data_IF_659934981114
#
_entry.id   IF_659934981114
#
_cell.length_a   1.000
_cell.length_b   1.000
_cell.length_c   1.000
_cell.angle_alpha   90.00
_cell.angle_beta   90.00
_cell.angle_gamma   90.00
#
_symmetry.space_group_name_H-M   'P 1'
#
loop_
_entity.id
_entity.type
_entity.pdbx_description
1 polymer ?
#
# COMPACT_ATOMS: atom_id res chain seq x y z
N UNK A 1 -49.55 52.33 -3.39
CA UNK A 1 -48.40 52.46 -2.56
C UNK A 1 -47.25 51.93 -3.18
N UNK A 2 -46.36 53.04 -4.61
CA UNK A 2 -45.33 53.37 -3.87
C UNK A 2 -43.75 52.64 -3.86
N UNK A 3 -43.49 52.15 -5.12
CA UNK A 3 -42.20 52.87 -5.63
C UNK A 3 -40.77 52.88 -4.90
N UNK A 4 -39.58 52.00 -5.87
CA UNK A 4 -38.54 52.55 -5.87
C UNK A 4 -37.54 51.48 -4.94
N UNK A 5 -36.56 51.33 -5.33
CA UNK A 5 -35.47 51.26 -5.88
C UNK A 5 -34.31 50.33 -5.56
N UNK A 6 -33.89 49.97 -6.87
CA UNK A 6 -32.31 49.12 -6.95
C UNK A 6 -31.11 50.78 -6.63
N UNK A 7 -30.73 49.88 -5.30
CA UNK A 7 -29.14 50.56 -4.94
C UNK A 7 -28.69 50.47 -3.74
N UNK A 8 -27.54 49.28 -4.02
CA UNK A 8 -26.32 48.47 -3.12
C UNK A 8 -25.47 48.23 -3.86
N UNK A 9 -25.27 48.80 -5.05
CA UNK A 9 -23.64 49.03 -6.03
C UNK A 9 -23.10 50.35 -5.80
N UNK A 10 -21.94 50.42 -5.76
CA UNK A 10 -20.85 50.91 -5.48
C UNK A 10 -20.57 51.56 -3.96
N UNK A 11 -19.32 51.65 -3.45
CA UNK A 11 -18.40 52.19 -2.89
C UNK A 11 -17.39 51.09 -1.96
N UNK A 12 -16.75 50.48 -2.34
CA UNK A 12 -15.28 51.51 -2.19
C UNK A 12 -14.03 51.06 -3.49
N UNK A 13 -14.05 52.03 -4.46
CA UNK A 13 -12.61 51.70 -5.11
C UNK A 13 -11.83 52.96 -4.82
N UNK A 14 -10.56 52.78 -4.51
CA UNK A 14 -9.19 53.64 -4.36
C UNK A 14 -7.98 53.56 -3.69
N UNK A 15 -7.13 52.86 -4.22
CA UNK A 15 -5.98 53.30 -4.24
C UNK A 15 -5.44 52.48 -3.33
N UNK A 16 -3.74 51.60 -3.26
CA UNK A 16 -3.04 51.93 -3.53
C UNK A 16 -2.36 51.04 -4.30
N UNK A 17 -1.32 51.13 -5.29
CA UNK A 17 -0.37 50.30 -6.12
C UNK A 17 0.91 51.20 -5.58
N UNK A 18 1.84 50.31 -5.24
CA UNK A 18 3.09 50.36 -5.11
C UNK A 18 3.84 48.67 -4.98
N UNK A 19 4.51 48.46 -5.92
CA UNK A 19 5.79 47.83 -6.14
C UNK A 19 6.44 48.03 -5.11
N UNK A 20 7.44 46.86 -4.61
CA UNK A 20 8.71 46.99 -4.43
C UNK A 20 8.98 45.07 -4.73
N UNK A 21 9.77 45.26 -6.09
CA UNK A 21 10.08 44.08 -6.42
C UNK A 21 11.99 44.04 -5.70
N UNK A 22 12.35 43.61 -4.96
CA UNK A 22 13.78 43.24 -4.17
C UNK A 22 14.23 42.22 -5.49
N UNK A 23 15.35 42.84 -6.28
CA UNK A 23 16.14 42.53 -7.17
C UNK A 23 17.42 42.38 -6.83
N UNK A 24 18.48 41.03 -6.97
CA UNK A 24 19.46 40.73 -6.50
C UNK A 24 20.76 41.66 -6.28
N UNK A 25 21.81 41.52 -5.22
CA UNK A 25 22.96 41.68 -5.49
C UNK A 25 23.86 42.63 -4.13
N UNK A 26 24.84 40.84 -3.51
CA UNK A 26 26.03 42.15 -2.70
C UNK A 26 26.37 41.60 -1.46
N UNK A 27 27.12 40.11 -1.49
CA UNK A 27 27.94 39.51 -0.62
C UNK A 27 28.26 40.40 0.05
N UNK A 28 27.98 39.98 2.45
CA UNK A 28 29.08 39.27 2.85
C UNK A 28 28.36 39.06 4.39
N UNK A 29 28.12 38.73 4.88
CA UNK A 29 28.77 37.64 6.30
C UNK A 29 27.42 38.23 7.66
N UNK A 30 26.56 37.02 7.43
CA UNK A 30 26.56 36.54 8.78
C UNK A 30 25.95 35.12 8.73
N UNK A 31 26.67 34.51 8.74
CA UNK A 31 26.57 32.80 8.86
C UNK A 31 25.34 32.73 9.85
N UNK A 32 24.41 32.66 9.57
CA UNK A 32 23.30 32.13 10.97
C UNK A 32 23.42 30.91 10.28
N UNK A 33 23.78 29.67 11.23
CA UNK A 33 23.60 28.23 10.43
C UNK A 33 21.92 27.89 10.34
N UNK A 34 21.74 28.06 8.92
CA UNK A 34 20.47 27.56 8.42
C UNK A 34 20.57 25.88 9.34
N UNK A 35 19.86 25.63 10.35
CA UNK A 35 19.28 24.02 10.42
C UNK A 35 18.40 23.97 9.07
N UNK A 36 18.97 23.05 8.41
CA UNK A 36 18.45 22.68 7.32
C UNK A 36 16.56 22.32 7.41
N UNK A 37 15.85 22.99 6.83
CA UNK A 37 14.51 22.84 6.78
C UNK A 37 14.50 21.15 6.74
N UNK A 38 13.86 21.07 7.89
CA UNK A 38 13.67 19.10 8.55
C UNK A 38 12.72 18.18 7.41
N UNK A 39 13.49 17.76 6.19
CA UNK A 39 12.85 16.63 5.45
C UNK A 39 11.65 15.73 5.87
N UNK A 40 10.19 15.72 5.72
CA UNK A 40 9.24 15.24 5.93
C UNK A 40 9.03 13.94 4.91
N UNK A 41 9.16 12.75 5.42
CA UNK A 41 9.12 11.57 4.38
C UNK A 41 7.14 11.17 4.84
N UNK A 42 6.38 10.41 3.80
CA UNK A 42 5.02 10.67 4.23
C UNK A 42 4.78 9.13 3.95
N UNK A 43 4.41 8.12 4.79
CA UNK A 43 4.41 6.69 4.64
C UNK A 43 2.43 6.63 5.03
N UNK A 44 1.97 5.98 3.94
CA UNK A 44 0.54 5.63 3.85
C UNK A 44 0.44 3.86 3.85
N UNK A 45 -0.32 3.40 4.99
CA UNK A 45 0.00 2.15 5.64
C UNK A 45 -1.59 1.63 5.63
N UNK A 46 -1.18 0.32 4.87
CA UNK A 46 -2.81 -0.63 5.04
C UNK A 46 -2.63 -1.07 5.91
N UNK A 47 -1.99 -1.96 6.84
CA UNK A 47 -1.64 -2.16 8.42
C UNK A 47 -2.45 -1.59 8.99
N UNK A 48 -3.69 -1.97 10.34
CA UNK A 48 -4.56 -2.11 11.50
C UNK A 48 -4.04 -0.94 11.88
N UNK A 49 -4.68 -0.48 12.49
CA UNK A 49 -4.27 1.18 13.63
C UNK A 49 -2.96 0.50 14.04
N UNK A 50 -3.47 -0.76 15.23
CA UNK A 50 -2.63 -1.20 15.72
C UNK A 50 -1.01 -1.10 15.36
N UNK A 51 -1.10 -2.27 14.25
CA UNK A 51 0.19 -2.30 13.69
C UNK A 51 0.92 -1.05 13.07
N UNK A 52 0.11 0.08 12.47
CA UNK A 52 0.60 1.75 12.08
C UNK A 52 0.87 2.25 13.79
N UNK A 53 0.51 2.42 14.33
CA UNK A 53 1.38 2.91 15.66
C UNK A 53 2.72 1.85 15.98
N UNK A 54 2.55 0.58 16.05
CA UNK A 54 3.98 0.22 16.10
C UNK A 54 4.98 0.60 15.55
N UNK A 55 4.80 0.26 13.86
CA UNK A 55 5.53 1.05 12.97
C UNK A 55 5.81 2.14 12.99
N UNK A 56 4.66 3.62 13.43
CA UNK A 56 5.44 4.78 13.55
C UNK A 56 6.55 4.71 14.86
N UNK A 57 6.20 4.21 15.84
CA UNK A 57 7.26 4.51 16.72
C UNK A 57 8.67 4.19 16.29
N UNK A 58 9.25 2.93 15.60
CA UNK A 58 10.67 2.86 14.41
C UNK A 58 10.85 3.56 13.29
N UNK A 59 9.66 4.22 13.05
CA UNK A 59 9.46 4.77 11.77
C UNK A 59 10.02 6.51 12.37
N UNK A 60 9.79 7.00 13.77
CA UNK A 60 10.16 8.32 14.29
C UNK A 60 11.66 7.95 14.25
N UNK A 61 11.80 6.91 15.66
CA UNK A 61 13.27 6.46 15.91
C UNK A 61 14.58 6.48 14.87
N UNK A 62 13.69 6.22 13.50
CA UNK A 62 15.14 6.31 12.26
C UNK A 62 14.83 7.70 12.11
N UNK A 63 13.66 8.68 12.21
CA UNK A 63 13.69 9.69 11.71
C UNK A 63 14.55 10.59 12.20
N UNK A 64 14.25 10.47 13.61
CA UNK A 64 15.63 11.36 14.64
C UNK A 64 16.94 11.25 14.55
N UNK A 65 17.37 9.72 14.11
CA UNK A 65 18.98 9.37 13.79
C UNK A 65 18.85 10.14 12.80
N UNK A 66 18.09 10.09 11.59
CA UNK A 66 18.67 10.66 10.00
C UNK A 66 17.86 12.29 10.36
N UNK A 67 17.86 12.84 11.09
CA UNK A 67 17.38 14.42 10.74
C UNK A 67 16.22 14.55 9.46
N UNK A 68 15.41 13.40 9.71
CA UNK A 68 14.19 13.51 9.17
C UNK A 68 12.29 13.62 10.00
N UNK A 69 11.53 13.91 9.25
CA UNK A 69 10.46 13.80 10.03
C UNK A 69 9.61 12.67 9.03
N UNK A 70 9.29 11.43 9.86
CA UNK A 70 8.49 10.72 9.19
C UNK A 70 7.03 10.22 9.98
N UNK A 71 5.98 10.75 9.19
CA UNK A 71 5.03 10.97 8.67
C UNK A 71 4.16 9.68 8.59
N UNK A 72 3.25 9.13 9.39
CA UNK A 72 2.69 7.36 8.99
C UNK A 72 1.28 7.90 9.31
N UNK A 73 1.34 7.38 8.12
CA UNK A 73 -0.68 7.46 7.82
C UNK A 73 -1.56 6.24 7.59
N UNK A 74 -2.45 6.18 8.63
CA UNK A 74 -3.11 5.06 8.17
C UNK A 74 -3.93 4.95 6.72
N UNK A 75 -3.94 4.35 6.03
CA UNK A 75 -5.07 4.57 4.43
C UNK A 75 -5.88 2.95 4.51
N UNK A 76 -7.16 2.91 4.49
CA UNK A 76 -7.83 2.07 4.11
C UNK A 76 -8.23 2.40 2.63
N UNK A 77 -8.03 3.52 1.77
CA UNK A 77 -8.42 3.70 0.39
C UNK A 77 -8.33 2.74 -0.09
N UNK A 78 -8.98 2.63 -1.33
CA UNK A 78 -8.99 2.05 -2.48
C UNK A 78 -7.82 1.88 -3.43
N UNK A 79 -7.12 1.14 -3.75
CA UNK A 79 -5.70 1.04 -4.42
C UNK A 79 -5.69 2.30 -5.92
N UNK A 80 -7.11 2.48 -6.51
CA UNK A 80 -7.18 3.34 -7.58
C UNK A 80 -6.98 4.82 -7.17
N UNK A 81 -7.62 5.10 -5.68
CA UNK A 81 -7.72 6.23 -5.16
C UNK A 81 -5.83 6.69 -4.56
N UNK A 82 -5.18 5.32 -4.31
CA UNK A 82 -3.91 5.69 -4.06
C UNK A 82 -3.36 5.95 -5.41
N UNK A 83 -3.30 5.41 -6.27
CA UNK A 83 -2.53 5.54 -7.72
C UNK A 83 -3.08 6.87 -8.19
N UNK A 84 -4.04 7.88 -7.55
CA UNK A 84 -4.25 9.06 -8.60
C UNK A 84 -3.53 10.13 -7.59
N UNK A 85 -3.73 9.47 -6.10
CA UNK A 85 -2.82 10.47 -5.04
C UNK A 85 -1.20 10.18 -5.16
N UNK A 86 -0.84 9.36 -5.81
CA UNK A 86 0.74 9.12 -5.94
C UNK A 86 0.75 9.80 -7.36
N UNK A 87 -0.41 10.47 -8.26
CA UNK A 87 0.07 11.50 -9.19
C UNK A 87 -0.03 13.04 -8.72
N UNK A 88 -0.58 13.03 -7.95
CA UNK A 88 -0.56 14.47 -7.30
C UNK A 88 0.96 14.94 -6.28
N UNK A 89 0.97 16.01 -6.51
CA UNK A 89 2.00 16.92 -5.47
C UNK A 89 1.57 16.74 -3.48
N UNK A 90 0.60 15.83 -3.63
CA UNK A 90 0.47 15.46 -1.95
C UNK A 90 0.59 13.87 -1.73
N UNK A 91 1.16 13.20 -2.59
CA UNK A 91 1.10 11.81 -2.75
C UNK A 91 2.24 11.11 -1.72
N UNK A 92 1.68 10.09 -1.17
CA UNK A 92 2.81 9.51 -0.16
C UNK A 92 4.44 9.17 -0.67
N UNK A 93 5.42 9.09 -0.02
CA UNK A 93 6.74 8.74 -0.71
C UNK A 93 7.07 7.60 -0.29
N UNK A 94 6.39 6.57 0.32
CA UNK A 94 6.42 5.22 1.00
C UNK A 94 5.18 4.49 0.79
N UNK A 95 4.35 3.72 0.16
CA UNK A 95 3.33 3.01 0.54
C UNK A 95 3.52 1.50 1.40
N UNK A 96 3.22 1.33 2.26
CA UNK A 96 3.24 -0.26 3.42
C UNK A 96 2.26 -0.94 3.47
N UNK A 97 2.44 -2.22 3.56
CA UNK A 97 1.46 -3.33 3.63
C UNK A 97 0.45 -3.14 2.36
N UNK A 98 0.86 -3.17 1.38
CA UNK A 98 0.24 -3.55 0.21
C UNK A 98 0.80 -4.82 -0.30
N UNK A 99 -0.30 -6.06 -0.57
CA UNK A 99 -0.12 -7.55 -1.37
C UNK A 99 0.54 -6.87 -2.66
N UNK A 100 1.57 -7.87 -2.70
CA UNK A 100 2.41 -7.83 -4.53
C UNK A 100 1.29 -8.19 -5.66
N UNK A 101 0.50 -8.93 -5.72
CA UNK A 101 -0.71 -8.96 -6.73
C UNK A 101 -1.05 -7.69 -7.55
N UNK A 102 -1.03 -6.79 -6.60
CA UNK A 102 -1.53 -5.22 -7.20
C UNK A 102 0.11 -4.30 -7.41
N UNK A 103 1.19 -4.95 -8.17
CA UNK A 103 2.44 -4.38 -7.79
C UNK A 103 2.65 -3.87 -9.49
N UNK A 104 1.93 -4.89 -10.04
CA UNK A 104 1.68 -4.98 -11.42
C UNK A 104 1.53 -3.68 -12.17
N UNK A 105 0.20 -3.47 -11.57
CA UNK A 105 -1.00 -2.04 -11.83
C UNK A 105 -0.09 -1.02 -11.35
N UNK A 106 1.00 -0.99 -10.53
CA UNK A 106 1.35 0.24 -10.08
C UNK A 106 2.49 0.78 -10.47
N UNK A 107 2.90 -0.73 -11.25
CA UNK A 107 4.08 -0.50 -12.14
C UNK A 107 3.95 0.65 -13.47
N UNK A 108 2.59 -0.48 -14.00
CA UNK A 108 1.96 0.17 -15.33
C UNK A 108 1.75 1.36 -15.23
N UNK A 109 1.16 2.42 -14.28
CA UNK A 109 0.35 3.26 -13.73
C UNK A 109 1.55 4.53 -13.75
N UNK A 110 2.94 3.75 -13.49
CA UNK A 110 4.23 4.96 -12.73
C UNK A 110 4.28 5.05 -11.88
N UNK A 111 3.76 4.25 -10.57
CA UNK A 111 3.47 5.20 -9.16
C UNK A 111 4.58 4.16 -8.61
N UNK A 112 5.63 3.45 -9.20
CA UNK A 112 6.86 2.57 -8.07
C UNK A 112 8.49 3.29 -8.70
N UNK A 113 9.15 3.12 -7.27
CA UNK A 113 10.30 3.89 -7.95
C UNK A 113 10.98 2.56 -8.33
N UNK A 114 12.39 2.16 -9.17
CA UNK A 114 12.83 0.72 -9.18
C UNK A 114 13.59 0.61 -7.76
N UNK A 115 13.81 -0.07 -7.35
CA UNK A 115 14.91 -0.87 -5.75
C UNK A 115 16.23 -0.49 -6.23
N UNK A 116 17.34 0.36 -5.36
CA UNK A 116 18.21 0.40 -5.85
C UNK A 116 18.84 -1.12 -5.91
N UNK A 117 20.07 -1.43 -6.73
CA UNK A 117 20.67 -2.96 -7.22
C UNK A 117 21.02 -3.15 -5.29
N UNK A 118 21.08 -4.28 -4.93
CA UNK A 118 21.78 -4.75 -4.30
C UNK A 118 20.56 -4.59 -2.84
N UNK A 119 19.91 -4.25 -3.03
CA UNK A 119 19.42 -3.83 -1.71
C UNK A 119 18.39 -5.04 -1.23
N UNK A 120 17.71 -5.38 -2.40
CA UNK A 120 17.07 -7.19 -2.25
C UNK A 120 17.59 -8.47 -3.04
N UNK A 121 17.92 -9.34 -2.36
CA UNK A 121 18.22 -10.39 -2.49
C UNK A 121 17.93 -11.89 -2.07
N UNK A 122 17.50 -12.96 -2.79
CA UNK A 122 16.90 -14.11 -2.34
C UNK A 122 17.72 -14.68 -0.99
N UNK A 123 19.16 -14.52 -1.04
CA UNK A 123 19.87 -15.05 0.90
C UNK A 123 19.10 -13.84 1.74
N UNK A 124 18.80 -12.80 1.80
CA UNK A 124 17.94 -11.97 2.91
C UNK A 124 17.14 -12.74 3.15
N UNK A 125 16.27 -13.53 2.32
CA UNK A 125 14.59 -14.48 2.66
C UNK A 125 14.40 -15.59 2.45
N UNK A 126 13.60 -16.04 2.48
CA UNK A 126 13.26 -17.25 2.96
C UNK A 126 13.48 -18.27 1.55
N UNK A 127 13.00 -17.83 0.73
CA UNK A 127 12.43 -17.99 -0.93
C UNK A 127 13.19 -17.07 -1.73
N UNK A 128 13.60 -17.62 -3.51
CA UNK A 128 13.81 -16.73 -3.99
C UNK A 128 12.11 -16.67 -5.02
N UNK A 129 11.34 -16.94 -4.57
CA UNK A 129 9.57 -16.36 -5.09
C UNK A 129 9.48 -15.31 -4.64
N UNK A 130 9.89 -14.78 -3.07
CA UNK A 130 9.96 -13.09 -2.70
C UNK A 130 10.36 -12.44 -3.38
N UNK A 131 11.72 -12.45 -3.95
CA UNK A 131 12.25 -11.59 -4.82
C UNK A 131 11.29 -11.65 -6.52
N UNK A 132 11.19 -12.60 -7.04
CA UNK A 132 10.23 -12.61 -7.84
C UNK A 132 9.09 -12.11 -8.04
N UNK A 133 8.25 -12.01 -6.51
CA UNK A 133 7.22 -11.45 -6.65
C UNK A 133 7.42 -10.20 -6.83
N UNK A 134 8.17 -9.48 -6.73
CA UNK A 134 8.50 -8.30 -7.02
C UNK A 134 9.16 -7.81 -7.96
N UNK A 135 9.88 -8.66 -8.82
CA UNK A 135 10.58 -8.55 -9.98
C UNK A 135 9.53 -8.23 -11.23
N UNK A 136 9.72 -7.06 -11.99
CA UNK A 136 9.11 -7.07 -13.36
C UNK A 136 9.96 -6.59 -14.57
N UNK A 137 10.38 -7.52 -15.68
CA UNK A 137 10.92 -7.45 -16.52
C UNK A 137 12.58 -7.33 -16.30
N UNK A 138 12.83 -7.87 -15.00
CA UNK A 138 13.81 -8.20 -14.72
C UNK A 138 14.34 -6.94 -13.54
N UNK A 139 13.06 -5.95 -13.42
CA UNK A 139 13.73 -4.87 -12.18
C UNK A 139 13.09 -4.72 -11.03
N UNK A 140 13.65 -4.47 -9.53
CA UNK A 140 13.31 -4.74 -8.72
C UNK A 140 12.03 -3.55 -8.32
N UNK A 141 11.01 -3.57 -7.77
CA UNK A 141 9.58 -2.49 -7.75
C UNK A 141 8.65 -2.10 -6.46
N UNK A 142 9.47 -3.01 -5.33
CA UNK A 142 9.28 -3.19 -4.02
C UNK A 142 10.29 -3.74 -3.24
N UNK A 143 10.07 -3.77 -1.87
CA UNK A 143 10.81 -3.88 -0.26
C UNK A 143 9.56 -5.13 0.14
N UNK A 144 10.19 -6.31 -0.22
CA UNK A 144 9.30 -7.43 1.00
C UNK A 144 9.54 -7.28 2.44
N UNK A 145 8.53 -7.48 2.89
CA UNK A 145 8.37 -7.16 4.34
C UNK A 145 7.82 -8.23 5.13
N UNK A 146 6.48 -8.75 4.42
CA UNK A 146 6.59 -9.71 5.53
C UNK A 146 5.51 -10.22 4.07
N UNK A 147 5.63 -12.06 4.34
CA UNK A 147 4.68 -13.27 3.63
C UNK A 147 3.67 -13.94 4.29
N UNK A 148 2.42 -13.41 3.48
CA UNK A 148 1.38 -13.98 4.30
C UNK A 148 0.71 -15.31 3.62
N UNK A 149 0.06 -16.45 4.48
CA UNK A 149 -0.76 -16.71 4.13
C UNK A 149 -1.91 -17.82 5.08
N UNK A 150 -2.93 -17.92 4.24
CA UNK A 150 -4.36 -18.41 5.35
C UNK A 150 -3.39 -19.76 6.26
N UNK A 151 -4.63 -20.06 7.37
CA UNK A 151 -4.27 -20.93 7.97
C UNK A 151 -5.43 -21.26 8.65
N UNK A 152 -5.88 -22.44 8.87
CA UNK A 152 -7.41 -23.07 9.78
C UNK A 152 -6.97 -22.64 10.90
N UNK A 153 -7.55 -22.18 11.73
CA UNK A 153 -7.42 -22.06 13.61
C UNK A 153 -8.53 -23.00 14.01
N UNK A 154 -8.83 -23.18 15.29
CA UNK A 154 -9.48 -24.32 15.77
C UNK A 154 -9.71 -24.45 17.00
N UNK A 155 -11.03 -24.52 17.58
CA UNK A 155 -10.76 -24.20 18.74
C UNK A 155 -10.37 -25.68 19.74
N UNK A 156 -9.78 -25.86 20.98
CA UNK A 156 -8.97 -26.93 21.32
C UNK A 156 -9.90 -27.80 22.57
N UNK A 157 -11.16 -26.59 22.78
CA UNK A 157 -12.12 -27.97 23.92
C UNK A 157 -13.07 -28.30 22.61
N UNK A 158 -13.45 -27.69 21.69
CA UNK A 158 -14.39 -27.98 20.72
C UNK A 158 -13.32 -29.58 20.00
N UNK A 159 -12.95 -29.25 19.30
CA UNK A 159 -12.14 -29.95 18.19
C UNK A 159 -10.27 -30.86 18.89
N UNK A 160 -10.77 -31.99 19.31
CA UNK A 160 -9.59 -32.69 19.76
C UNK A 160 -8.93 -33.59 18.73
N UNK A 161 -9.46 -33.83 17.75
CA UNK A 161 -8.07 -34.52 16.40
C UNK A 161 -8.49 -33.71 15.64
N UNK A 162 -7.78 -32.67 14.84
CA UNK A 162 -7.66 -32.24 13.61
C UNK A 162 -8.02 -32.52 12.39
N UNK A 163 -8.72 -32.39 11.50
CA UNK A 163 -9.45 -33.15 10.56
C UNK A 163 -8.03 -33.30 9.12
N UNK A 164 -7.67 -34.52 8.84
CA UNK A 164 -6.81 -34.47 8.23
C UNK A 164 -6.99 -34.14 6.64
N UNK A 165 -8.59 -34.59 5.97
CA UNK A 165 -8.86 -34.35 4.90
C UNK A 165 -9.64 -33.45 4.69
N UNK A 166 -10.60 -32.86 3.79
CA UNK A 166 -11.98 -32.63 3.43
C UNK A 166 -13.00 -33.26 3.59
N UNK A 167 -13.04 -34.13 3.17
CA UNK A 167 -13.98 -34.81 3.87
C UNK A 167 -13.95 -34.97 5.30
N UNK A 168 -12.98 -35.48 6.02
CA UNK A 168 -13.11 -35.00 7.64
C UNK A 168 -13.37 -33.88 8.01
N UNK A 169 -13.13 -33.30 7.56
CA UNK A 169 -13.40 -31.68 7.70
C UNK A 169 -14.85 -31.23 7.68
N UNK A 170 -15.28 -31.80 6.38
CA UNK A 170 -16.77 -31.96 6.41
C UNK A 170 -17.64 -32.51 7.46
N UNK A 171 -17.54 -33.35 7.87
CA UNK A 171 -17.85 -34.32 8.65
C UNK A 171 -18.07 -34.07 9.99
N UNK A 172 -16.92 -33.48 10.60
CA UNK A 172 -16.67 -32.85 11.40
C UNK A 172 -17.61 -31.24 11.60
N UNK A 173 -17.90 -30.43 10.71
CA UNK A 173 -17.99 -29.38 10.79
C UNK A 173 -19.73 -29.24 10.88
N UNK A 174 -20.58 -30.63 10.76
CA UNK A 174 -21.71 -30.65 10.98
C UNK A 174 -22.27 -30.70 12.25
N UNK A 175 -21.25 -31.05 13.22
CA UNK A 175 -21.26 -31.39 14.39
C UNK A 175 -20.71 -29.97 15.68
N UNK A 176 -19.79 -29.48 14.88
CA UNK A 176 -18.98 -28.64 15.49
C UNK A 176 -18.98 -27.36 15.03
N UNK A 177 -19.66 -26.83 13.32
CA UNK A 177 -19.50 -25.84 12.63
C UNK A 177 -17.79 -25.43 12.05
N UNK A 178 -17.87 -24.68 11.26
CA UNK A 178 -16.78 -24.55 10.29
C UNK A 178 -17.25 -22.89 9.69
N UNK A 179 -16.33 -21.83 9.60
CA UNK A 179 -16.78 -20.52 9.42
C UNK A 179 -15.59 -19.84 9.06
N UNK A 180 -15.51 -19.77 8.04
CA UNK A 180 -14.53 -18.58 7.31
C UNK A 180 -15.64 -17.35 6.34
N UNK A 181 -15.36 -16.48 5.60
CA UNK A 181 -15.43 -15.50 4.96
C UNK A 181 -15.57 -15.82 3.00
N UNK A 182 -16.73 -17.08 2.63
CA UNK A 182 -16.49 -17.34 1.70
C UNK A 182 -16.82 -16.53 0.54
N UNK A 183 -17.03 -14.88 0.81
CA UNK A 183 -17.41 -14.16 0.11
C UNK A 183 -15.59 -13.98 -0.79
N UNK A 184 -15.05 -14.00 -0.01
CA UNK A 184 -13.84 -13.61 -0.24
C UNK A 184 -13.30 -14.14 -0.66
N UNK A 185 -12.93 -14.09 -1.70
CA UNK A 185 -12.17 -15.35 -3.03
C UNK A 185 -10.64 -15.16 -2.31
N UNK A 186 -10.07 -14.40 -1.87
CA UNK A 186 -8.73 -15.15 -0.97
C UNK A 186 -8.97 -16.22 -0.02
N UNK A 187 -9.69 -16.50 0.94
CA UNK A 187 -10.01 -17.34 1.52
C UNK A 187 -10.47 -18.39 0.69
N UNK A 188 -11.50 -18.17 -0.17
CA UNK A 188 -12.21 -19.12 -1.08
C UNK A 188 -10.62 -20.04 -1.91
N UNK A 189 -9.74 -19.21 -2.47
CA UNK A 189 -9.00 -20.05 -3.17
C UNK A 189 -8.62 -21.03 -2.83
N UNK A 190 -7.84 -21.30 -1.62
CA UNK A 190 -7.28 -22.68 -0.76
C UNK A 190 -7.92 -23.82 -1.85
N UNK A 191 -9.65 -23.75 -1.38
CA UNK A 191 -10.47 -24.97 -1.25
C UNK A 191 -10.17 -24.83 -3.10
N UNK A 192 -10.68 -24.20 -4.07
CA UNK A 192 -10.65 -24.39 -5.78
C UNK A 192 -9.22 -24.61 -6.11
N UNK A 193 -8.11 -24.11 -5.69
CA UNK A 193 -6.87 -24.72 -5.76
C UNK A 193 -6.65 -26.01 -5.49
N UNK A 194 -6.82 -26.45 -4.44
CA UNK A 194 -6.95 -27.83 -3.96
C UNK A 194 -7.25 -28.62 -5.13
N UNK A 195 -8.69 -28.27 -5.34
CA UNK A 195 -9.03 -29.31 -6.82
C UNK A 195 -8.10 -29.23 -7.76
N UNK A 196 -7.64 -28.21 -8.04
CA UNK A 196 -6.89 -28.24 -9.95
C UNK A 196 -6.97 -26.65 -9.78
N UNK A 197 -8.07 -25.97 -9.47
CA UNK A 197 -8.33 -24.53 -10.46
C UNK A 197 -6.91 -23.58 -9.92
N UNK A 198 -6.97 -22.65 -10.79
CA UNK A 198 -5.81 -21.62 -11.00
C UNK A 198 -6.05 -20.55 -11.72
N UNK A 199 -5.96 -19.09 -11.10
CA UNK A 199 -6.51 -18.06 -11.88
C UNK A 199 -5.54 -17.74 -13.41
N UNK A 200 -4.58 -17.49 -13.19
CA UNK A 200 -4.05 -17.29 -14.71
C UNK A 200 -2.91 -18.55 -15.13
N UNK A 201 -2.97 -19.73 -16.08
CA UNK A 201 -1.83 -20.05 -16.22
C UNK A 201 -0.50 -20.05 -16.10
N UNK A 202 0.11 -20.71 -15.11
CA UNK A 202 1.74 -20.33 -15.07
C UNK A 202 2.59 -21.19 -15.66
N UNK A 203 3.29 -20.65 -16.86
CA UNK A 203 4.34 -21.21 -17.83
C UNK A 203 5.78 -21.01 -17.42
N UNK A 204 6.04 -21.49 -16.38
CA UNK A 204 7.29 -21.64 -16.04
C UNK A 204 7.89 -19.92 -15.19
N UNK A 205 6.68 -19.39 -14.87
CA UNK A 205 7.39 -17.89 -13.99
C UNK A 205 6.16 -16.71 -15.32
N UNK A 206 5.88 -17.18 -16.14
CA UNK A 206 5.04 -16.35 -17.12
C UNK A 206 3.50 -16.55 -17.17
N UNK A 207 2.67 -15.42 -16.84
CA UNK A 207 1.41 -15.77 -16.42
C UNK A 207 0.50 -15.59 -17.78
N UNK A 208 0.19 -16.53 -18.06
CA UNK A 208 -0.55 -16.36 -19.32
C UNK A 208 -2.58 -15.58 -19.29
N UNK A 209 -2.67 -14.34 -19.12
CA UNK A 209 -3.73 -13.95 -18.79
C UNK A 209 -4.78 -14.42 -19.70
N UNK A 210 -4.89 -15.66 -21.28
CA UNK A 210 -5.87 -15.88 -21.56
C UNK A 210 -6.44 -17.39 -21.43
N UNK A 211 -5.71 -17.96 -20.37
CA UNK A 211 -6.19 -19.43 -20.18
C UNK A 211 -6.35 -18.89 -18.54
N UNK A 212 -7.47 -19.25 -18.54
CA UNK A 212 -8.30 -19.14 -16.80
C UNK A 212 -8.50 -20.38 -16.40
N UNK A 213 -8.09 -20.66 -15.26
CA UNK A 213 -8.23 -22.03 -15.09
C UNK A 213 -9.10 -21.93 -13.69
N UNK A 214 -10.02 -21.35 -13.65
CA UNK A 214 -11.16 -21.19 -12.73
C UNK A 214 -12.54 -21.52 -12.02
N UNK A 215 -12.74 -22.12 -13.67
CA UNK A 215 -13.74 -23.19 -13.70
C UNK A 215 -13.32 -24.28 -14.91
N UNK A 216 -12.24 -24.98 -14.42
CA UNK A 216 -11.87 -26.24 -15.13
C UNK A 216 -12.77 -27.39 -14.27
N UNK A 217 -12.73 -28.67 -14.73
CA UNK A 217 -13.12 -30.06 -14.22
C UNK A 217 -12.34 -30.39 -12.97
N UNK A 218 -11.09 -29.57 -12.42
CA UNK A 218 -10.02 -30.11 -11.04
C UNK A 218 -8.84 -30.88 -11.98
#
# INVERSE_FOLDING_TARGET
MVKRSKLLAVLIAGVIATTSLVGCGGKSGTTGNKDGEKKTLTVWSHFTANEVKEFEKVAKSWGEENNVEVNVVEDQGKFQEMIQACQSDNGPDLILGVPHDNLGTFQKAGVTAEVPAGMVSADKYTSQGIVDAITIGGKQYAIPFAQETTAMFYNKDKVKEVPKTMEDLVAMAKETGFEYDVNNFFFSYAFLSAGGGYVYKNNNGTLDPSDIGLGNEG
#
